data_IF_581248344033
#
_entry.id   IF_581248344033
#
_cell.length_a   1.000
_cell.length_b   1.000
_cell.length_c   1.000
_cell.angle_alpha   90.00
_cell.angle_beta   90.00
_cell.angle_gamma   90.00
#
_symmetry.space_group_name_H-M   'P 1'
#
loop_
_entity.id
_entity.type
_entity.pdbx_description
1 polymer ?
#
# COMPACT_ATOMS: atom_id res chain seq x y z
N UNK A 1 45.33 -47.23 -12.99
CA UNK A 1 44.54 -47.73 -12.08
C UNK A 1 44.28 -46.00 -12.04
N UNK A 2 43.73 -45.25 -13.03
CA UNK A 2 42.97 -44.08 -13.21
C UNK A 2 41.71 -43.99 -12.11
N UNK A 3 41.94 -43.02 -10.68
CA UNK A 3 40.83 -42.53 -10.40
C UNK A 3 39.78 -40.99 -10.70
N UNK A 4 39.01 -41.30 -11.64
CA UNK A 4 38.22 -40.58 -12.06
C UNK A 4 37.36 -39.54 -10.56
N UNK A 5 38.35 -38.20 -10.74
CA UNK A 5 36.93 -36.87 -9.28
C UNK A 5 35.86 -36.83 -10.35
N UNK A 6 34.62 -37.31 -10.08
CA UNK A 6 33.52 -36.61 -10.03
C UNK A 6 32.77 -34.96 -9.71
N UNK A 7 33.15 -34.22 -10.19
CA UNK A 7 32.86 -33.02 -9.95
C UNK A 7 31.46 -32.62 -9.58
N UNK A 8 30.90 -32.36 -8.39
CA UNK A 8 29.67 -32.42 -8.09
C UNK A 8 29.08 -30.94 -8.34
N UNK A 9 27.91 -31.33 -9.72
CA UNK A 9 27.19 -29.91 -9.65
C UNK A 9 26.02 -29.56 -8.56
N UNK A 10 26.66 -28.66 -7.70
CA UNK A 10 25.74 -27.90 -6.70
C UNK A 10 25.27 -26.74 -7.53
N UNK A 11 23.59 -26.56 -8.12
CA UNK A 11 23.37 -25.61 -9.25
C UNK A 11 22.20 -25.58 -9.10
N UNK A 12 21.44 -26.17 -8.11
CA UNK A 12 19.47 -26.00 -8.77
C UNK A 12 18.91 -25.23 -7.56
N UNK A 13 19.38 -24.98 -6.84
CA UNK A 13 18.77 -24.32 -5.94
C UNK A 13 18.08 -22.88 -5.90
N UNK A 14 17.93 -21.81 -6.57
CA UNK A 14 17.91 -20.61 -7.05
C UNK A 14 17.07 -20.22 -7.88
N UNK A 15 17.32 -20.68 -8.83
CA UNK A 15 16.37 -21.36 -10.37
C UNK A 15 14.94 -21.70 -9.76
N UNK A 16 14.74 -22.88 -9.20
CA UNK A 16 13.85 -23.36 -8.73
C UNK A 16 13.06 -22.36 -7.77
N UNK A 17 13.45 -22.03 -6.83
CA UNK A 17 13.02 -21.14 -6.18
C UNK A 17 12.19 -19.74 -6.69
N UNK A 18 13.10 -19.60 -7.54
CA UNK A 18 12.72 -18.22 -8.29
C UNK A 18 11.73 -18.19 -9.58
N UNK A 19 11.58 -19.83 -9.90
CA UNK A 19 10.33 -19.88 -10.81
C UNK A 19 9.09 -20.22 -9.83
N UNK A 20 9.31 -21.06 -8.49
CA UNK A 20 8.10 -21.20 -7.74
C UNK A 20 7.45 -19.68 -7.63
N UNK A 21 8.40 -18.89 -6.90
CA UNK A 21 7.67 -17.29 -6.86
C UNK A 21 7.07 -16.70 -7.73
N UNK A 22 7.69 -17.19 -9.20
CA UNK A 22 7.45 -16.50 -10.31
C UNK A 22 5.82 -16.97 -10.88
N UNK A 23 5.65 -18.24 -10.11
CA UNK A 23 4.56 -19.05 -10.67
C UNK A 23 3.17 -19.11 -10.05
N UNK A 24 3.96 -18.82 -8.59
CA UNK A 24 2.94 -19.30 -7.20
C UNK A 24 1.93 -17.84 -7.25
N UNK A 25 0.80 -18.05 -8.03
CA UNK A 25 -0.56 -17.65 -7.90
C UNK A 25 -0.72 -16.11 -7.45
N UNK A 26 -0.53 -15.15 -8.34
CA UNK A 26 -1.20 -13.82 -8.49
C UNK A 26 -2.95 -14.01 -8.64
N UNK A 27 -3.32 -15.15 -8.15
CA UNK A 27 -5.07 -14.99 -7.92
C UNK A 27 -5.04 -15.09 -6.58
N UNK A 28 -4.71 -13.63 -5.98
CA UNK A 28 -5.29 -12.96 -4.61
C UNK A 28 -5.66 -11.60 -5.26
N UNK A 29 -6.34 -11.82 -5.93
CA UNK A 29 -7.77 -10.56 -5.59
C UNK A 29 -8.39 -10.74 -4.61
N UNK A 30 -8.32 -10.18 -3.48
CA UNK A 30 -9.18 -10.87 -2.47
C UNK A 30 -10.67 -10.34 -2.67
N UNK A 31 -11.37 -11.92 -3.45
CA UNK A 31 -12.68 -11.56 -4.16
C UNK A 31 -13.54 -11.07 -2.76
N UNK A 32 -14.07 -9.91 -2.55
CA UNK A 32 -14.44 -9.22 -1.38
C UNK A 32 -15.89 -9.64 -1.68
N UNK A 33 -16.90 -10.34 -0.38
CA UNK A 33 -18.14 -11.09 -1.05
C UNK A 33 -19.21 -9.82 -1.47
N UNK A 34 -20.26 -10.32 -1.94
CA UNK A 34 -20.67 -9.68 -2.73
C UNK A 34 -21.93 -8.62 -1.57
N UNK A 35 -22.21 -7.37 -1.56
CA UNK A 35 -22.51 -6.25 -0.71
C UNK A 35 -24.28 -6.87 -0.80
N UNK A 36 -25.22 -7.30 0.04
CA UNK A 36 -26.33 -7.53 0.44
C UNK A 36 -26.71 -5.88 0.94
N UNK A 37 -27.85 -5.44 0.75
CA UNK A 37 -28.56 -4.36 1.47
C UNK A 37 -30.02 -4.72 2.59
N UNK A 38 -29.82 -5.88 2.68
CA UNK A 38 -30.83 -6.72 3.47
C UNK A 38 -30.19 -7.40 4.94
N UNK A 39 -30.52 -6.13 5.92
CA UNK A 39 -30.68 -6.86 7.17
C UNK A 39 -29.48 -7.71 7.70
N UNK A 40 -28.43 -8.58 7.16
CA UNK A 40 -27.27 -9.24 7.80
C UNK A 40 -26.53 -8.36 7.41
N UNK A 41 -25.62 -8.28 8.36
CA UNK A 41 -24.33 -7.28 8.17
C UNK A 41 -23.53 -7.48 7.40
N UNK A 42 -23.40 -6.51 5.84
CA UNK A 42 -22.45 -6.74 4.38
C UNK A 42 -21.16 -7.09 5.23
N UNK A 43 -20.59 -8.40 4.63
CA UNK A 43 -19.32 -9.36 5.46
C UNK A 43 -18.06 -8.15 5.15
N UNK A 44 -18.14 -7.36 4.17
CA UNK A 44 -17.50 -6.26 3.71
C UNK A 44 -17.49 -5.46 5.00
N UNK A 45 -18.41 -4.85 4.96
CA UNK A 45 -18.56 -3.94 6.39
C UNK A 45 -17.73 -4.66 7.71
N UNK A 46 -18.29 -5.94 8.01
CA UNK A 46 -17.98 -6.32 9.17
C UNK A 46 -16.84 -6.54 9.04
N UNK A 47 -16.00 -7.39 8.13
CA UNK A 47 -14.59 -7.34 8.33
C UNK A 47 -14.05 -5.83 7.96
N UNK A 48 -14.27 -5.06 7.66
CA UNK A 48 -13.54 -3.54 7.98
C UNK A 48 -13.35 -3.32 9.48
N UNK A 49 -14.82 -3.12 10.41
CA UNK A 49 -14.99 -2.85 11.56
C UNK A 49 -13.77 -3.59 12.14
N UNK A 50 -13.80 -5.21 12.12
CA UNK A 50 -13.39 -6.20 12.74
C UNK A 50 -11.50 -5.82 12.72
N UNK A 51 -11.02 -4.96 11.44
CA UNK A 51 -9.86 -4.95 11.25
C UNK A 51 -9.86 -3.51 11.39
N UNK A 52 -10.30 -2.40 12.17
CA UNK A 52 -10.42 -1.18 12.52
C UNK A 52 -8.91 -1.84 14.23
N UNK A 53 -7.74 -1.18 14.07
CA UNK A 53 -6.72 -1.26 15.29
C UNK A 53 -7.28 -0.23 15.76
N UNK A 54 -8.01 -0.62 17.36
CA UNK A 54 -8.14 0.11 18.32
C UNK A 54 -9.80 0.08 18.59
N UNK A 55 -10.40 -0.56 17.72
CA UNK A 55 -11.84 -0.40 18.01
C UNK A 55 -12.55 -0.87 18.81
N UNK A 56 -11.58 -1.75 19.89
CA UNK A 56 -12.01 -2.09 21.56
C UNK A 56 -11.43 -1.31 22.47
N UNK A 57 -11.08 -0.11 21.96
CA UNK A 57 -10.09 0.48 23.31
C UNK A 57 -11.07 0.90 24.19
N UNK A 58 -10.70 1.12 25.62
CA UNK A 58 -11.51 1.40 27.07
C UNK A 58 -10.69 2.04 27.35
N UNK A 59 -11.12 2.99 27.75
CA UNK A 59 -10.51 3.97 29.01
C UNK A 59 -11.15 4.49 29.85
N UNK A 60 -10.39 4.54 31.31
CA UNK A 60 -10.77 4.80 32.42
C UNK A 60 -11.35 5.73 32.85
N UNK A 61 -12.94 6.03 32.73
CA UNK A 61 -13.58 7.21 33.08
C UNK A 61 -13.53 7.73 34.57
N UNK A 62 -13.97 8.75 34.88
CA UNK A 62 -14.41 9.17 36.40
C UNK A 62 -15.40 8.11 36.94
N UNK A 63 -16.30 7.96 36.19
CA UNK A 63 -17.51 6.59 36.63
C UNK A 63 -17.12 5.60 36.27
N UNK A 64 -15.58 5.17 35.96
CA UNK A 64 -15.48 3.63 35.37
C UNK A 64 -15.04 4.14 34.16
N UNK A 65 -14.63 2.46 33.91
CA UNK A 65 -14.29 1.79 31.96
C UNK A 65 -15.33 2.29 31.30
N UNK A 66 -15.17 2.95 29.98
CA UNK A 66 -15.59 3.67 29.22
C UNK A 66 -15.31 3.68 27.90
N UNK A 67 -16.24 2.57 26.74
CA UNK A 67 -15.78 2.11 25.17
C UNK A 67 -15.46 3.51 24.38
N UNK A 68 -13.92 3.82 24.15
CA UNK A 68 -13.79 5.09 22.94
C UNK A 68 -14.62 4.62 21.94
N UNK A 69 -15.29 5.64 21.54
CA UNK A 69 -16.15 5.91 20.43
C UNK A 69 -15.17 7.22 19.31
N UNK A 70 -14.89 6.56 17.89
CA UNK A 70 -14.11 7.31 17.27
C UNK A 70 -15.04 7.96 16.26
N UNK A 71 -15.25 9.27 16.37
CA UNK A 71 -16.10 9.79 15.58
C UNK A 71 -15.28 11.28 14.67
N UNK A 72 -14.30 10.59 14.29
CA UNK A 72 -12.84 11.69 13.34
C UNK A 72 -12.77 11.06 12.01
N UNK A 73 -13.36 10.01 12.04
CA UNK A 73 -13.20 9.72 10.74
C UNK A 73 -12.95 10.87 9.27
N UNK A 74 -13.45 11.31 9.20
CA UNK A 74 -13.40 12.73 8.24
C UNK A 74 -12.37 13.52 8.21
N UNK A 75 -11.92 13.68 9.65
CA UNK A 75 -10.03 14.13 9.63
C UNK A 75 -9.32 13.05 9.26
N UNK A 76 -8.94 12.23 9.94
CA UNK A 76 -8.12 10.86 9.68
C UNK A 76 -8.54 9.39 9.86
N UNK A 77 -8.42 8.44 8.56
CA UNK A 77 -8.56 7.15 8.89
C UNK A 77 -7.98 6.54 10.26
N UNK A 78 -8.50 5.56 10.88
CA UNK A 78 -7.61 4.71 11.92
C UNK A 78 -6.75 3.94 11.07
N UNK A 79 -5.71 2.91 11.45
CA UNK A 79 -5.10 2.12 10.75
C UNK A 79 -6.08 0.85 10.93
N UNK A 80 -5.78 -0.02 9.83
CA UNK A 80 -6.28 -1.35 9.30
C UNK A 80 -5.26 -2.18 9.81
N UNK A 81 -5.53 -3.90 10.57
CA UNK A 81 -4.89 -4.54 10.76
C UNK A 81 -4.36 -5.19 9.60
N UNK A 82 -4.79 -5.75 8.78
CA UNK A 82 -3.80 -6.40 7.39
C UNK A 82 -3.22 -5.46 6.66
N UNK A 83 -3.40 -4.12 6.83
CA UNK A 83 -2.67 -3.21 5.99
C UNK A 83 -1.26 -3.29 6.78
N UNK A 84 -1.38 -2.95 8.06
CA UNK A 84 0.00 -3.11 8.60
C UNK A 84 0.32 -4.32 8.78
N UNK A 85 -0.33 -5.06 8.83
CA UNK A 85 0.20 -7.15 8.90
C UNK A 85 0.89 -7.22 7.17
N UNK A 86 0.49 -6.36 5.79
CA UNK A 86 0.96 -6.84 4.70
C UNK A 86 2.34 -5.98 5.02
N UNK A 87 2.34 -4.77 5.31
CA UNK A 87 3.30 -3.86 5.37
C UNK A 87 4.71 -4.72 6.34
N UNK A 88 4.69 -5.28 7.29
CA UNK A 88 5.42 -5.61 8.32
C UNK A 88 6.15 -7.26 7.95
N UNK A 89 4.92 -7.86 7.05
CA UNK A 89 5.37 -9.07 6.59
C UNK A 89 5.75 -8.91 4.52
N UNK A 90 5.49 -8.10 3.89
CA UNK A 90 5.65 -8.08 2.69
C UNK A 90 6.39 -7.20 2.38
N UNK A 91 6.36 -5.55 2.46
CA UNK A 91 7.29 -4.63 2.59
C UNK A 91 8.07 -4.54 2.85
N UNK A 92 8.21 -4.44 4.29
CA UNK A 92 9.56 -3.99 4.89
C UNK A 92 10.66 -5.08 4.85
N UNK A 93 10.55 -6.61 4.52
CA UNK A 93 11.85 -7.22 4.44
C UNK A 93 12.10 -6.85 3.05
N UNK A 94 12.08 -6.77 1.74
CA UNK A 94 12.33 -6.43 0.76
C UNK A 94 12.39 -4.70 0.16
N UNK A 95 11.93 -4.21 1.25
CA UNK A 95 13.18 -2.80 1.20
C UNK A 95 13.95 -2.24 1.08
N UNK A 96 14.65 -1.76 -0.05
CA UNK A 96 15.17 -1.27 -0.58
C UNK A 96 15.22 0.24 -1.70
N UNK A 97 16.19 0.84 -1.22
CA UNK A 97 16.01 2.30 -1.96
C UNK A 97 16.22 1.92 -3.42
N UNK A 98 15.18 2.68 -4.63
CA UNK A 98 14.63 2.73 -5.71
C UNK A 98 15.80 2.79 -6.56
N UNK A 99 17.06 3.81 -6.40
CA UNK A 99 17.96 4.33 -6.93
C UNK A 99 18.77 3.80 -7.65
N UNK A 100 18.76 2.29 -7.24
CA UNK A 100 19.36 1.49 -7.73
C UNK A 100 19.18 -0.22 -7.77
N UNK A 101 19.23 -0.49 -9.58
CA UNK A 101 18.19 -1.62 -9.57
C UNK A 101 19.56 -3.27 -9.63
N UNK A 102 20.21 -3.10 -9.14
CA UNK A 102 20.99 -4.05 -9.09
C UNK A 102 20.74 -5.19 -8.04
N UNK A 103 20.31 -5.00 -7.12
CA UNK A 103 19.60 -5.41 -6.06
C UNK A 103 18.33 -5.84 -5.72
N UNK A 104 18.30 -7.28 -5.40
CA UNK A 104 16.71 -7.69 -5.26
C UNK A 104 15.83 -7.15 -4.53
N UNK A 105 16.03 -6.15 -3.75
CA UNK A 105 15.14 -5.69 -2.34
C UNK A 105 14.56 -4.18 -3.58
N UNK A 106 15.95 -3.71 -4.12
CA UNK A 106 15.28 -2.62 -4.89
C UNK A 106 14.72 -2.43 -6.01
N UNK A 107 14.64 -3.63 -6.73
CA UNK A 107 13.84 -4.35 -7.94
C UNK A 107 12.62 -4.45 -7.16
N UNK A 108 12.49 -4.79 -6.27
CA UNK A 108 11.04 -5.47 -5.22
C UNK A 108 10.15 -4.31 -5.15
N UNK A 109 11.02 -3.22 -4.44
CA UNK A 109 10.65 -1.73 -3.86
C UNK A 109 10.30 -1.18 -5.37
N UNK A 110 10.65 -1.31 -6.25
CA UNK A 110 10.17 -0.41 -7.48
C UNK A 110 8.65 -0.98 -8.06
N UNK A 111 8.92 -2.26 -7.63
CA UNK A 111 7.46 -3.27 -8.64
C UNK A 111 6.48 -2.84 -7.36
N UNK A 112 6.58 -2.85 -6.24
CA UNK A 112 5.42 -2.42 -5.12
C UNK A 112 5.03 -0.80 -5.52
N UNK A 113 5.52 -0.11 -6.34
CA UNK A 113 5.36 1.50 -6.06
C UNK A 113 4.68 1.63 -7.46
N UNK A 114 5.38 0.53 -9.08
CA UNK A 114 4.70 0.92 -9.72
C UNK A 114 2.81 -0.18 -9.42
N UNK A 115 3.09 -1.34 -8.98
CA UNK A 115 1.75 -1.83 -8.75
C UNK A 115 0.71 -1.00 -7.85
N UNK A 116 1.44 -0.41 -6.64
CA UNK A 116 0.36 1.02 -6.37
C UNK A 116 -0.33 1.70 -7.17
N UNK A 117 0.66 2.45 -7.86
CA UNK A 117 0.08 3.33 -9.26
C UNK A 117 -1.06 2.78 -9.57
N UNK A 118 -0.87 1.49 -10.70
CA UNK A 118 -1.87 1.18 -10.99
C UNK A 118 -3.03 0.55 -10.20
N UNK A 119 -3.14 0.29 -9.09
CA UNK A 119 -4.49 0.20 -8.50
C UNK A 119 -4.77 1.71 -8.29
N UNK A 120 -4.41 2.69 -7.81
CA UNK A 120 -4.77 4.11 -8.00
C UNK A 120 -5.03 4.50 -9.01
N UNK A 121 -4.75 4.43 -10.16
CA UNK A 121 -5.50 4.56 -11.54
C UNK A 121 -6.58 3.71 -12.05
N UNK A 122 -6.58 2.07 -11.47
CA UNK A 122 -7.92 1.66 -11.35
C UNK A 122 -9.27 2.32 -10.64
N UNK A 123 -8.90 2.85 -9.02
CA UNK A 123 -9.90 2.96 -8.26
C UNK A 123 -10.14 4.75 -8.81
N UNK A 124 -9.83 5.04 -9.69
CA UNK A 124 -10.32 6.93 -10.10
C UNK A 124 -10.49 6.73 -11.29
N UNK A 125 -10.70 5.15 -12.09
CA UNK A 125 -10.70 5.25 -13.53
C UNK A 125 -9.61 5.94 -14.48
N UNK A 126 -9.30 5.90 -14.37
CA UNK A 126 -7.82 6.67 -14.85
C UNK A 126 -7.43 5.83 -16.34
N UNK A 127 -7.10 6.33 -17.37
CA UNK A 127 -7.12 6.03 -18.60
C UNK A 127 -5.70 5.86 -19.28
N UNK A 128 -5.42 5.34 -20.15
CA UNK A 128 -4.09 5.20 -20.84
C UNK A 128 -3.52 6.64 -20.69
N UNK A 129 -4.00 7.85 -21.01
CA UNK A 129 -3.73 9.32 -21.37
C UNK A 129 -3.58 10.05 -20.28
N UNK A 130 -3.59 9.22 -19.30
CA UNK A 130 -3.94 9.78 -17.68
C UNK A 130 -2.60 9.63 -16.84
N UNK A 131 -1.81 10.29 -16.25
CA UNK A 131 -0.87 10.08 -15.46
C UNK A 131 -0.89 9.81 -13.61
N UNK A 132 -0.54 8.97 -12.98
CA UNK A 132 -0.58 9.15 -11.54
C UNK A 132 0.52 9.71 -10.98
N UNK A 133 0.53 10.77 -10.45
CA UNK A 133 1.82 11.51 -9.17
C UNK A 133 1.70 11.48 -8.58
N UNK A 134 2.40 10.58 -7.61
CA UNK A 134 2.62 10.79 -6.07
C UNK A 134 2.81 11.72 -5.48
N UNK A 135 2.06 12.85 -4.92
CA UNK A 135 2.42 14.36 -4.54
C UNK A 135 3.14 14.66 -2.70
N UNK A 136 2.97 13.48 -1.82
CA UNK A 136 3.55 13.57 -1.00
C UNK A 136 2.62 13.50 0.21
N UNK A 137 2.67 14.60 1.36
CA UNK A 137 1.71 14.61 2.22
C UNK A 137 0.85 14.95 1.64
N UNK A 138 -0.60 14.28 1.59
CA UNK A 138 -2.01 14.38 1.40
C UNK A 138 -2.51 15.55 0.50
N UNK A 139 -3.95 16.18 0.38
CA UNK A 139 -4.37 16.74 -0.99
C UNK A 139 -4.02 18.44 -1.43
N UNK A 140 -2.68 18.98 -0.29
CA UNK A 140 -2.20 20.10 0.06
C UNK A 140 -1.22 20.03 -1.06
N UNK A 141 -0.21 18.92 -0.64
CA UNK A 141 0.22 18.70 -1.28
C UNK A 141 0.53 18.42 -2.82
N UNK A 142 -0.72 18.19 -3.29
CA UNK A 142 -0.85 17.69 -4.57
C UNK A 142 -1.41 19.64 -5.38
N UNK A 143 -2.18 19.79 -4.41
CA UNK A 143 -2.33 21.52 -5.03
C UNK A 143 -1.42 21.84 -5.17
N UNK A 144 -0.02 21.85 -4.24
CA UNK A 144 0.99 22.68 -4.51
C UNK A 144 1.62 22.41 -6.25
N UNK A 145 2.01 21.55 -6.11
CA UNK A 145 2.55 20.36 -7.33
C UNK A 145 1.77 20.97 -8.58
N UNK A 146 0.37 20.89 -8.29
CA UNK A 146 -0.53 21.29 -9.36
C UNK A 146 -0.56 22.65 -10.07
N UNK A 147 -0.65 23.61 -9.20
CA UNK A 147 -0.32 25.05 -8.91
C UNK A 147 1.22 25.53 -9.71
N UNK A 148 2.12 24.73 -9.17
CA UNK A 148 3.53 25.14 -9.90
C UNK A 148 4.14 24.21 -11.14
N UNK A 149 3.22 23.41 -11.38
CA UNK A 149 3.48 23.02 -12.58
C UNK A 149 2.76 23.56 -13.78
N UNK A 150 1.53 24.44 -13.32
CA UNK A 150 0.96 25.18 -14.35
C UNK A 150 0.79 26.42 -14.35
N UNK A 151 1.96 26.91 -13.57
CA UNK A 151 2.87 27.90 -13.47
C UNK A 151 1.26 28.99 -12.84
N UNK A 152 0.24 28.90 -12.36
CA UNK A 152 -0.68 29.64 -11.65
C UNK A 152 -0.19 30.40 -10.56
N UNK A 153 0.39 31.47 -10.99
CA UNK A 153 0.30 32.70 -9.80
C UNK A 153 0.13 33.90 -9.91
N UNK A 154 -0.29 34.16 -8.62
CA UNK A 154 -0.82 36.09 -8.34
C UNK A 154 -0.09 36.78 -9.05
N UNK A 155 -0.47 37.19 -9.51
CA UNK A 155 0.35 39.31 -10.26
C UNK A 155 0.19 39.49 -9.08
N UNK A 156 1.72 39.38 -8.61
CA UNK A 156 1.70 40.43 -7.16
C UNK A 156 1.33 41.35 -7.86
N UNK A 157 0.24 42.49 -6.90
CA UNK A 157 -0.10 43.50 -6.90
C UNK A 157 1.11 44.21 -6.42
N UNK A 158 0.73 45.13 -7.38
CA UNK A 158 2.28 46.43 -7.04
C UNK A 158 1.60 47.12 -5.41
N UNK A 159 2.15 46.99 -4.34
CA UNK A 159 2.45 47.23 -3.42
C UNK A 159 2.09 49.13 -3.47
N UNK A 160 1.41 49.81 -3.72
CA UNK A 160 1.32 50.90 -3.71
C UNK A 160 1.78 51.51 -2.49
N UNK A 161 2.87 52.06 -2.73
CA UNK A 161 3.00 52.95 -1.17
C UNK A 161 2.32 54.15 -1.03
#
# INVERSE_FOLDING_TARGET
>A
MERKIKKKKQGVGLAHLMRQLQYGKLQGHAKLPPVTMDGDENPVLKTLRENVIGSDLIVNGPYGPVKVIYCDFTASGRSMKFIEDYINEYVRPFYGNTHTTTSIVSRQTTKFRDEARQIIKNCVNATDDDVVIFCGAGCTGAIHKLIGGLDIQEEQKEKTV
#
